data_IF_007538201197
#
_entry.id   IF_007538201197
#
_cell.length_a   1.000
_cell.length_b   1.000
_cell.length_c   1.000
_cell.angle_alpha   90.00
_cell.angle_beta   90.00
_cell.angle_gamma   90.00
#
_symmetry.space_group_name_H-M   'P 1'
#
loop_
_entity.id
_entity.type
_entity.pdbx_description
1 polymer ?
#
# COMPACT_ATOMS: atom_id res chain seq x y z
N UNK A 1 22.97 6.33 2.76
CA UNK A 1 23.85 7.35 1.68
C UNK A 1 23.11 6.79 0.50
N UNK A 2 22.12 8.29 0.03
CA UNK A 2 21.22 8.44 -1.47
C UNK A 2 22.36 8.58 -2.41
N UNK A 3 22.35 7.49 -3.68
CA UNK A 3 22.80 7.89 -4.67
C UNK A 3 21.88 8.47 -5.45
N UNK A 4 21.67 10.10 -5.05
CA UNK A 4 20.93 10.72 -6.40
C UNK A 4 21.92 11.96 -6.61
N UNK A 5 23.14 11.88 -6.79
CA UNK A 5 24.01 12.81 -7.19
C UNK A 5 25.63 12.13 -6.96
N UNK A 6 26.21 11.99 -8.48
CA UNK A 6 27.32 11.71 -8.76
C UNK A 6 27.84 10.69 -8.11
N UNK A 7 28.22 9.29 -9.18
CA UNK A 7 29.10 8.69 -8.74
C UNK A 7 30.23 8.57 -7.52
N UNK A 8 30.28 7.81 -6.68
CA UNK A 8 31.18 8.17 -5.60
C UNK A 8 32.69 8.07 -6.16
N UNK A 9 33.29 9.09 -5.66
CA UNK A 9 34.83 8.99 -6.20
C UNK A 9 35.82 7.67 -5.88
N UNK A 10 35.51 7.50 -4.86
CA UNK A 10 36.08 5.56 -4.45
C UNK A 10 35.93 4.65 -5.12
N UNK A 11 34.80 4.88 -5.80
CA UNK A 11 34.31 3.74 -7.11
C UNK A 11 35.35 3.41 -7.83
N UNK A 12 35.86 4.49 -8.38
CA UNK A 12 37.34 4.94 -9.29
C UNK A 12 38.39 4.37 -8.92
N UNK A 13 38.98 4.36 -7.62
CA UNK A 13 40.00 4.26 -6.92
C UNK A 13 39.95 2.45 -6.28
N UNK A 14 38.60 1.87 -6.32
CA UNK A 14 38.52 0.77 -5.52
C UNK A 14 38.49 -0.58 -7.19
N UNK A 15 39.20 -1.87 -6.71
CA UNK A 15 38.94 -2.57 -8.44
C UNK A 15 37.45 -2.93 -7.71
N UNK A 16 36.49 -2.70 -9.05
CA UNK A 16 35.12 -3.19 -8.90
C UNK A 16 35.19 -4.20 -10.32
N UNK A 17 34.91 -5.48 -9.84
CA UNK A 17 34.25 -6.34 -11.13
C UNK A 17 33.26 -6.26 -12.31
N UNK A 18 31.89 -5.49 -10.71
CA UNK A 18 30.60 -5.74 -11.68
C UNK A 18 29.86 -4.97 -10.70
N UNK A 19 28.83 -3.96 -11.44
CA UNK A 19 27.55 -3.05 -10.66
C UNK A 19 26.34 -3.73 -10.90
N UNK A 20 25.76 -3.73 -9.83
CA UNK A 20 24.02 -3.52 -9.72
C UNK A 20 23.66 -2.56 -9.34
N UNK A 21 23.40 -1.60 -10.40
CA UNK A 21 22.93 -0.05 -9.51
C UNK A 21 21.48 0.80 -10.23
N UNK A 22 20.68 1.24 -9.86
CA UNK A 22 19.36 2.01 -10.07
C UNK A 22 20.32 3.16 -10.93
N UNK A 23 19.73 3.29 -12.08
CA UNK A 23 20.67 4.23 -13.23
C UNK A 23 19.70 5.03 -13.68
N UNK A 24 20.42 6.04 -13.89
CA UNK A 24 20.14 7.65 -14.52
C UNK A 24 20.66 7.84 -15.68
N UNK A 25 20.35 9.39 -16.68
CA UNK A 25 21.60 9.77 -17.06
C UNK A 25 22.70 10.14 -16.46
N UNK A 26 22.75 10.28 -15.49
CA UNK A 26 23.74 11.44 -14.90
C UNK A 26 24.53 10.19 -14.25
N UNK A 27 24.38 9.01 -14.04
CA UNK A 27 24.70 7.33 -13.35
C UNK A 27 25.79 6.86 -14.41
N UNK A 28 24.45 6.71 -15.64
CA UNK A 28 25.12 5.90 -16.52
C UNK A 28 26.80 5.84 -17.59
N UNK A 29 26.64 7.32 -17.92
CA UNK A 29 28.62 7.53 -18.21
C UNK A 29 29.19 7.21 -17.48
N UNK A 30 29.08 7.81 -16.40
CA UNK A 30 31.06 7.45 -15.13
C UNK A 30 31.20 6.00 -14.81
N UNK A 31 29.91 4.94 -14.77
CA UNK A 31 29.89 3.64 -14.26
C UNK A 31 30.37 2.97 -15.58
N UNK A 32 29.91 3.46 -16.91
CA UNK A 32 30.47 2.95 -18.41
C UNK A 32 31.73 2.98 -18.39
N UNK A 33 32.47 4.21 -17.66
CA UNK A 33 33.93 4.48 -17.60
C UNK A 33 35.17 3.11 -16.97
N UNK A 34 33.76 2.64 -15.99
CA UNK A 34 34.74 1.22 -15.57
C UNK A 34 35.08 0.40 -15.79
N UNK A 35 34.15 0.22 -17.35
CA UNK A 35 34.51 -0.84 -18.44
C UNK A 35 34.10 -2.50 -17.12
N UNK A 36 33.36 -2.32 -16.95
CA UNK A 36 32.81 -4.13 -16.19
C UNK A 36 31.43 -4.07 -16.67
N UNK A 37 30.48 -5.69 -16.76
CA UNK A 37 29.03 -5.44 -16.58
C UNK A 37 28.42 -4.45 -15.22
N UNK A 38 27.30 -4.28 -16.28
CA UNK A 38 26.24 -3.32 -15.39
C UNK A 38 25.18 -4.11 -15.38
N UNK A 39 23.90 -4.28 -14.66
CA UNK A 39 23.06 -4.53 -14.44
C UNK A 39 22.24 -3.19 -13.64
N UNK A 40 20.86 -2.62 -14.28
CA UNK A 40 20.10 -1.92 -13.79
C UNK A 40 18.90 -2.31 -13.23
N UNK A 41 18.71 -2.02 -11.91
CA UNK A 41 17.67 -2.32 -11.14
C UNK A 41 16.60 -1.13 -10.61
N UNK A 42 16.80 0.08 -11.89
CA UNK A 42 15.80 0.99 -11.81
C UNK A 42 14.57 1.01 -12.37
N UNK A 43 14.48 0.44 -13.72
CA UNK A 43 13.52 0.16 -14.94
C UNK A 43 13.28 1.75 -15.19
N UNK A 44 13.90 2.92 -15.64
CA UNK A 44 13.01 3.93 -15.43
C UNK A 44 13.35 4.35 -17.51
N UNK A 45 14.31 3.98 -17.78
CA UNK A 45 14.98 4.31 -19.05
C UNK A 45 15.89 2.79 -19.86
N UNK A 46 15.81 2.79 -20.74
CA UNK A 46 17.09 1.98 -21.39
C UNK A 46 18.38 2.22 -21.96
N UNK A 47 19.17 1.42 -21.27
CA UNK A 47 20.28 2.03 -22.07
C UNK A 47 20.93 0.98 -22.86
N UNK A 48 21.59 1.10 -23.62
CA UNK A 48 21.98 -0.24 -24.74
C UNK A 48 23.39 -0.99 -23.87
N UNK A 49 23.14 -2.29 -23.96
CA UNK A 49 23.79 -3.24 -23.63
C UNK A 49 23.93 -2.92 -22.10
N UNK A 50 22.43 -2.64 -20.88
CA UNK A 50 22.91 -2.76 -20.32
C UNK A 50 21.15 -3.80 -19.36
N UNK A 51 21.90 -4.70 -19.91
CA UNK A 51 20.09 -5.94 -19.35
C UNK A 51 19.45 -5.26 -17.71
N UNK A 52 18.21 -5.14 -17.80
CA UNK A 52 17.47 -4.38 -16.76
C UNK A 52 16.76 -5.45 -15.91
N UNK A 53 16.49 -5.36 -14.74
CA UNK A 53 15.42 -6.49 -13.85
C UNK A 53 14.65 -5.09 -12.99
N UNK A 54 13.54 -5.28 -13.27
CA UNK A 54 12.43 -4.28 -13.16
C UNK A 54 10.94 -5.00 -12.79
N UNK A 55 10.23 -4.30 -11.73
CA UNK A 55 8.81 -5.07 -11.45
C UNK A 55 8.04 -4.94 -12.62
N UNK A 56 7.02 -6.02 -12.73
CA UNK A 56 6.18 -5.77 -13.88
C UNK A 56 5.24 -5.17 -13.25
N UNK A 57 5.38 -3.98 -13.78
CA UNK A 57 3.77 -2.77 -13.49
C UNK A 57 2.33 -3.21 -14.19
N UNK A 58 2.60 -4.40 -15.61
CA UNK A 58 1.52 -4.56 -15.80
C UNK A 58 0.39 -5.39 -15.01
N UNK A 59 1.67 -6.39 -14.07
CA UNK A 59 1.12 -7.53 -13.24
C UNK A 59 0.31 -7.34 -12.29
N UNK A 60 1.41 -6.01 -12.01
CA UNK A 60 1.05 -5.22 -10.38
C UNK A 60 -0.40 -4.53 -10.84
N UNK A 61 -0.52 -3.88 -11.83
CA UNK A 61 -2.10 -3.14 -11.89
C UNK A 61 -3.01 -4.37 -12.04
N UNK A 62 -2.95 -5.27 -12.60
CA UNK A 62 -3.86 -6.61 -12.19
C UNK A 62 -4.13 -6.65 -11.73
N UNK A 63 -3.10 -7.29 -10.36
CA UNK A 63 -3.38 -7.66 -9.16
C UNK A 63 -4.31 -6.68 -8.32
N UNK A 64 -4.17 -5.33 -8.57
CA UNK A 64 -4.58 -4.44 -7.63
C UNK A 64 -6.40 -3.88 -8.20
N UNK A 65 -6.30 -4.13 -9.49
CA UNK A 65 -8.03 -4.23 -10.45
C UNK A 65 -8.59 -5.40 -9.84
N UNK A 66 -8.39 -6.56 -9.84
CA UNK A 66 -8.72 -7.67 -8.84
C UNK A 66 -9.22 -8.01 -7.91
N UNK A 67 -8.11 -7.32 -6.79
CA UNK A 67 -8.01 -7.11 -5.50
C UNK A 67 -9.84 -6.17 -5.70
N UNK A 68 -9.61 -5.02 -6.24
CA UNK A 68 -11.12 -4.04 -6.46
C UNK A 68 -11.82 -4.55 -6.82
N UNK A 69 -11.64 -5.22 -7.82
CA UNK A 69 -12.80 -6.09 -8.42
C UNK A 69 -13.77 -7.06 -7.51
N UNK A 70 -13.03 -8.16 -6.91
CA UNK A 70 -13.32 -8.53 -6.26
C UNK A 70 -14.26 -8.07 -4.77
N UNK A 71 -13.99 -7.22 -4.13
CA UNK A 71 -14.09 -6.23 -3.18
C UNK A 71 -15.80 -5.20 -3.83
N UNK A 72 -16.01 -5.79 -5.13
CA UNK A 72 -17.36 -5.03 -5.67
C UNK A 72 -17.23 -4.20 -6.15
N UNK A 73 -16.17 -3.66 -6.09
CA UNK A 73 -15.89 -1.81 -7.16
C UNK A 73 -16.66 -2.01 -8.42
N UNK A 74 -17.37 -0.93 -8.99
CA UNK A 74 -17.78 -1.03 -10.52
C UNK A 74 -17.08 0.30 -11.45
N UNK A 75 -16.65 1.20 -10.19
CA UNK A 75 -15.67 2.26 -10.76
C UNK A 75 -14.32 2.24 -10.19
N UNK A 76 -13.51 3.11 -11.34
CA UNK A 76 -12.32 3.01 -11.07
C UNK A 76 -12.38 4.38 -11.16
N UNK A 77 -10.72 4.71 -10.23
CA UNK A 77 -10.23 5.73 -10.57
C UNK A 77 -8.53 5.82 -9.99
N UNK A 78 -7.62 6.08 -10.47
CA UNK A 78 -5.95 5.71 -10.53
C UNK A 78 -5.22 7.56 -9.94
N UNK A 79 -4.59 7.52 -8.80
CA UNK A 79 -4.28 8.73 -8.15
C UNK A 79 -2.50 8.46 -8.25
N UNK A 80 -1.71 9.06 -9.45
CA UNK A 80 -0.22 8.92 -9.12
C UNK A 80 0.88 10.03 -9.64
N UNK A 81 2.03 10.48 -10.04
CA UNK A 81 2.67 11.20 -10.22
C UNK A 81 3.17 11.87 -12.10
N UNK A 82 2.74 12.24 -12.48
CA UNK A 82 3.68 12.82 -13.93
C UNK A 82 4.60 12.55 -13.93
N UNK A 83 5.19 11.87 -15.06
CA UNK A 83 6.57 12.26 -15.68
C UNK A 83 7.18 10.46 -14.60
N UNK A 84 6.53 9.99 -13.62
CA UNK A 84 7.43 8.81 -12.85
C UNK A 84 7.08 7.51 -14.04
N UNK A 85 8.13 6.77 -13.93
CA UNK A 85 7.78 5.98 -15.47
C UNK A 85 7.18 4.59 -14.61
N UNK A 86 7.46 4.32 -13.76
CA UNK A 86 6.79 3.35 -13.10
C UNK A 86 5.03 3.83 -12.69
N UNK A 87 4.87 5.06 -12.31
CA UNK A 87 3.28 5.57 -12.02
C UNK A 87 2.70 5.65 -13.17
N UNK A 88 3.49 5.77 -14.27
CA UNK A 88 2.54 6.04 -15.91
C UNK A 88 2.75 4.56 -16.17
N UNK A 89 3.45 3.34 -16.40
CA UNK A 89 2.88 2.40 -16.35
C UNK A 89 1.91 1.76 -15.82
N UNK A 90 1.96 1.77 -14.56
CA UNK A 90 1.15 1.52 -13.59
C UNK A 90 -0.36 1.85 -13.86
N UNK A 91 -0.67 3.07 -14.24
CA UNK A 91 -1.90 3.71 -15.27
C UNK A 91 -2.42 3.55 -16.43
N UNK A 92 -0.99 3.29 -16.97
CA UNK A 92 -1.63 2.77 -18.31
C UNK A 92 -2.08 1.07 -18.66
N UNK A 93 -1.45 0.51 -17.86
CA UNK A 93 -1.48 -0.94 -17.27
C UNK A 93 -3.50 -1.22 -16.82
N UNK A 94 -3.80 -0.13 -15.74
CA UNK A 94 -4.89 -0.33 -14.68
C UNK A 94 -6.14 0.11 -15.80
N UNK A 95 -6.04 1.85 -16.59
CA UNK A 95 -7.04 2.01 -17.57
C UNK A 95 -7.24 1.14 -18.30
N UNK A 96 -6.09 0.58 -19.14
CA UNK A 96 -6.80 -0.60 -19.98
C UNK A 96 -7.65 -1.76 -19.59
N UNK A 97 -7.36 -2.48 -17.83
CA UNK A 97 -8.14 -3.29 -17.79
C UNK A 97 -9.62 -2.75 -17.29
N UNK A 98 -9.34 -0.96 -16.67
CA UNK A 98 -10.76 -0.64 -16.47
C UNK A 98 -11.66 -1.01 -17.51
N UNK A 99 -10.89 0.00 -18.83
CA UNK A 99 -11.63 0.05 -20.26
C UNK A 99 -12.36 -1.30 -20.49
N UNK A 100 -11.22 -2.58 -20.55
CA UNK A 100 -11.62 -3.96 -20.79
C UNK A 100 -13.29 -4.11 -20.38
N UNK A 101 -13.16 -3.89 -18.72
CA UNK A 101 -13.93 -4.10 -17.84
C UNK A 101 -15.56 -3.46 -18.21
N UNK A 102 -15.30 -2.22 -19.68
CA UNK A 102 -16.40 -1.52 -18.97
C UNK A 102 -17.10 -0.54 -18.17
N UNK A 103 -16.19 -0.21 -17.06
CA UNK A 103 -16.47 0.81 -15.79
C UNK A 103 -16.25 1.87 -16.35
N UNK A 104 -16.64 3.04 -15.59
CA UNK A 104 -16.12 4.54 -15.74
C UNK A 104 -14.53 3.90 -14.78
N UNK A 105 -13.68 5.43 -15.29
CA UNK A 105 -12.60 5.57 -14.94
C UNK A 105 -12.31 6.63 -15.02
N UNK A 106 -11.43 7.38 -13.14
CA UNK A 106 -11.03 8.79 -13.68
C UNK A 106 -9.61 9.08 -13.05
N UNK A 107 -8.98 9.78 -13.37
CA UNK A 107 -7.46 9.91 -12.79
C UNK A 107 -7.16 11.15 -12.21
N UNK A 108 -6.17 11.49 -11.36
CA UNK A 108 -5.27 12.60 -10.67
C UNK A 108 -4.11 12.53 -11.00
N UNK A 109 -3.07 12.87 -12.08
CA UNK A 109 -1.75 13.03 -11.63
C UNK A 109 -0.96 14.13 -11.05
N UNK A 110 -0.64 14.31 -10.12
CA UNK A 110 0.40 15.50 -9.05
C UNK A 110 1.70 15.63 -10.66
N UNK A 111 1.41 17.49 -10.88
CA UNK A 111 2.44 17.43 -11.39
C UNK A 111 3.78 17.49 -11.29
N UNK A 112 4.68 16.81 -11.98
CA UNK A 112 6.07 16.51 -12.29
C UNK A 112 6.70 17.54 -13.51
N UNK A 113 7.90 16.94 -13.40
CA UNK A 113 8.94 17.44 -14.61
C UNK A 113 10.30 16.46 -14.59
N UNK A 114 10.35 16.24 -16.26
CA UNK A 114 11.61 14.97 -16.32
C UNK A 114 12.42 15.47 -15.27
N UNK A 115 13.38 14.35 -14.86
CA UNK A 115 14.49 14.25 -14.17
C UNK A 115 14.42 14.99 -13.04
N UNK A 116 13.08 15.29 -12.06
CA UNK A 116 12.65 15.16 -10.91
C UNK A 116 13.43 13.87 -9.93
N UNK A 117 13.86 14.10 -8.83
CA UNK A 117 13.79 12.68 -8.34
C UNK A 117 12.26 12.15 -7.14
N UNK A 118 12.62 10.99 -7.04
CA UNK A 118 11.15 10.59 -6.45
C UNK A 118 10.88 11.00 -4.85
N UNK A 119 12.29 11.18 -4.67
CA UNK A 119 11.98 12.15 -3.01
C UNK A 119 11.33 13.37 -3.26
N UNK A 120 11.31 14.06 -4.52
CA UNK A 120 10.84 15.77 -4.55
C UNK A 120 9.49 15.42 -4.96
N UNK A 121 9.12 14.51 -5.82
CA UNK A 121 7.68 14.48 -6.27
C UNK A 121 6.55 14.19 -5.11
N UNK A 122 7.56 13.26 -4.35
CA UNK A 122 6.77 12.48 -2.92
C UNK A 122 6.69 14.18 -1.83
N UNK A 123 7.64 14.81 -1.63
CA UNK A 123 7.26 16.05 -0.95
C UNK A 123 6.36 17.25 -1.58
N UNK A 124 6.93 17.40 -2.89
CA UNK A 124 5.29 18.12 -3.84
C UNK A 124 3.98 17.52 -3.47
N UNK A 125 3.56 16.28 -3.49
CA UNK A 125 2.04 15.15 -3.10
C UNK A 125 1.84 16.12 -1.84
N UNK A 126 2.34 16.45 -1.25
CA UNK A 126 2.08 16.98 0.39
C UNK A 126 1.69 18.00 0.20
N UNK A 127 2.40 19.08 -0.65
CA UNK A 127 2.06 20.73 -1.14
C UNK A 127 0.65 20.44 -1.95
N UNK A 128 -0.10 19.96 -2.35
CA UNK A 128 -0.84 19.47 -3.32
C UNK A 128 -2.70 19.10 -2.34
N UNK A 129 -2.46 18.67 -1.14
CA UNK A 129 -3.41 18.41 -0.48
C UNK A 129 -4.85 18.94 -0.50
N UNK A 130 -4.68 20.26 -1.12
CA UNK A 130 -6.33 21.05 -1.11
C UNK A 130 -7.03 20.39 -2.66
N UNK A 131 -5.30 20.13 -3.73
CA UNK A 131 -6.00 19.09 -4.96
C UNK A 131 -6.54 18.20 -5.07
N UNK A 132 -5.71 17.43 -4.25
CA UNK A 132 -6.14 16.14 -3.56
C UNK A 132 -7.37 16.02 -3.14
N UNK A 133 -7.93 16.87 -2.45
CA UNK A 133 -9.44 16.75 -1.74
C UNK A 133 -10.65 17.25 -2.46
N UNK A 134 -10.07 18.37 -3.06
CA UNK A 134 -11.02 18.97 -4.03
C UNK A 134 -11.62 17.19 -5.50
N UNK A 135 -10.14 17.32 -6.01
CA UNK A 135 -10.52 16.03 -6.84
C UNK A 135 -11.31 14.72 -6.60
N UNK A 136 -11.00 14.00 -4.76
CA UNK A 136 -11.46 12.78 -4.32
C UNK A 136 -12.68 13.63 -4.07
N UNK A 137 -13.64 14.72 -3.62
CA UNK A 137 -14.51 14.91 -3.74
C UNK A 137 -16.11 14.68 -5.08
N UNK A 138 -15.33 15.08 -6.16
CA UNK A 138 -15.46 14.93 -7.68
C UNK A 138 -16.18 13.45 -7.55
N UNK A 139 -15.13 12.18 -6.77
CA UNK A 139 -15.47 11.08 -7.31
C UNK A 139 -17.45 10.61 -7.15
N UNK A 140 -17.72 9.81 -7.69
CA UNK A 140 -18.70 9.20 -7.49
C UNK A 140 -18.63 7.50 -6.81
N UNK A 141 -19.52 7.64 -5.97
CA UNK A 141 -18.79 6.80 -4.74
C UNK A 141 -20.19 5.43 -4.68
N UNK A 142 -19.89 4.10 -4.28
CA UNK A 142 -17.98 3.39 -4.23
C UNK A 142 -17.23 3.47 -5.36
N UNK A 143 -16.04 4.29 -4.96
CA UNK A 143 -14.73 3.59 -6.03
C UNK A 143 -13.86 3.28 -5.27
N UNK A 144 -13.51 2.57 -6.32
CA UNK A 144 -11.87 2.00 -6.10
C UNK A 144 -10.83 2.42 -6.96
N UNK A 145 -9.89 2.77 -5.93
CA UNK A 145 -9.02 3.74 -6.39
C UNK A 145 -7.35 2.92 -6.06
N UNK A 146 -6.88 3.26 -7.32
CA UNK A 146 -5.52 2.29 -7.02
C UNK A 146 -4.47 3.54 -7.24
N UNK A 147 -3.58 3.82 -6.00
CA UNK A 147 -2.70 4.95 -5.73
C UNK A 147 -0.73 3.89 -6.41
N UNK A 148 -0.64 4.91 -7.02
CA UNK A 148 1.05 4.86 -7.98
C UNK A 148 2.15 4.18 -6.99
N UNK A 149 1.60 4.41 -5.51
CA UNK A 149 2.93 3.59 -4.42
C UNK A 149 2.14 4.34 -3.10
N UNK A 150 2.51 3.29 -2.07
CA UNK A 150 1.99 3.70 -0.75
C UNK A 150 2.37 4.73 0.21
N UNK A 151 3.59 5.93 -0.10
CA UNK A 151 3.24 6.95 -0.10
C UNK A 151 2.63 8.08 -0.73
N UNK A 152 1.98 7.51 -1.66
CA UNK A 152 0.87 8.06 -2.41
C UNK A 152 -0.40 7.98 -2.07
N UNK A 153 -0.18 6.86 -1.60
CA UNK A 153 -1.66 6.11 -0.64
C UNK A 153 -2.15 6.77 0.71
N UNK A 154 -0.51 6.94 1.91
CA UNK A 154 -1.05 7.70 2.76
C UNK A 154 -1.48 9.21 2.00
N UNK A 155 -0.88 9.75 1.29
CA UNK A 155 -1.30 10.83 0.84
C UNK A 155 -3.36 11.08 0.65
N UNK A 156 -3.49 10.35 -0.28
CA UNK A 156 -5.01 9.84 -0.48
C UNK A 156 -5.47 9.69 0.58
N UNK A 157 -5.45 8.82 1.56
CA UNK A 157 -6.01 8.85 2.77
C UNK A 157 -6.10 9.84 3.87
N UNK A 158 -5.17 10.37 4.17
CA UNK A 158 -5.06 12.09 4.79
C UNK A 158 -5.97 13.12 3.59
N UNK A 159 -6.27 13.13 2.45
CA UNK A 159 -7.16 13.81 1.52
C UNK A 159 -8.42 13.65 1.50
N UNK A 160 -8.35 11.71 1.64
CA UNK A 160 -9.75 11.75 2.11
C UNK A 160 -10.26 11.85 3.86
N UNK A 161 -9.67 11.87 4.24
CA UNK A 161 -9.95 12.06 5.99
C UNK A 161 -10.33 13.84 6.06
N UNK A 162 -9.59 14.40 5.42
CA UNK A 162 -10.21 16.17 5.64
C UNK A 162 -11.50 16.30 4.62
N UNK A 163 -11.82 15.77 3.73
CA UNK A 163 -12.58 15.75 2.49
C UNK A 163 -14.12 15.15 3.44
N UNK A 164 -14.21 14.41 4.79
CA UNK A 164 -14.83 13.80 5.42
C UNK A 164 -15.43 12.47 4.36
N UNK A 165 -14.33 11.85 3.94
CA UNK A 165 -14.26 10.52 2.49
C UNK A 165 -14.09 9.17 3.11
N UNK A 166 -15.23 8.65 3.17
CA UNK A 166 -15.02 7.35 4.12
C UNK A 166 -14.48 6.21 3.56
N UNK A 167 -13.17 5.72 3.71
CA UNK A 167 -12.38 4.69 3.76
C UNK A 167 -12.85 3.31 4.46
N UNK A 168 -13.10 2.38 3.82
CA UNK A 168 -12.84 2.20 2.98
C UNK A 168 -14.51 2.36 1.43
N UNK A 169 -15.47 2.29 2.34
CA UNK A 169 -17.17 2.27 1.81
C UNK A 169 -17.24 3.16 0.96
N UNK A 170 -16.73 4.44 1.06
CA UNK A 170 -16.94 5.51 -0.28
C UNK A 170 -15.76 5.55 -1.45
N UNK A 171 -14.68 5.28 -0.73
CA UNK A 171 -13.01 5.06 -1.25
C UNK A 171 -12.44 3.84 -1.14
N UNK A 172 -12.63 2.62 -1.57
CA UNK A 172 -11.38 1.67 -1.57
C UNK A 172 -10.38 1.83 -2.01
N UNK A 173 -9.31 2.22 -1.06
CA UNK A 173 -7.58 2.47 -1.26
C UNK A 173 -6.49 1.72 -1.59
N UNK A 174 -5.82 0.68 -2.64
CA UNK A 174 -4.72 0.31 -2.50
C UNK A 174 -3.61 0.90 -3.21
N UNK A 175 -2.36 0.74 -2.18
CA UNK A 175 -1.27 0.59 -2.87
C UNK A 175 -0.73 0.06 -3.73
N UNK A 176 1.16 0.33 -3.66
CA UNK A 176 1.66 -0.51 -4.15
C UNK A 176 3.46 -0.63 -3.18
N UNK A 177 4.47 -1.37 -3.27
CA UNK A 177 5.47 -1.68 -2.45
C UNK A 177 5.05 -1.93 -0.76
N UNK A 178 3.69 -2.55 -1.05
CA UNK A 178 3.78 -2.92 0.32
C UNK A 178 4.52 -2.61 1.32
N UNK A 179 4.92 -1.17 1.92
CA UNK A 179 5.91 -0.62 3.07
C UNK A 179 5.33 -1.03 4.18
N UNK A 180 6.09 -1.77 4.83
CA UNK A 180 4.95 -2.31 6.35
C UNK A 180 5.07 -1.31 7.62
N UNK A 181 5.98 0.16 7.36
CA UNK A 181 5.82 1.05 7.96
C UNK A 181 4.94 2.08 7.91
N UNK A 182 5.17 2.40 6.59
CA UNK A 182 3.66 3.29 5.72
C UNK A 182 2.49 2.80 5.90
N UNK A 183 2.31 1.29 5.52
CA UNK A 183 0.91 1.19 5.07
C UNK A 183 0.13 0.76 6.59
N UNK A 184 0.97 0.30 7.96
CA UNK A 184 0.20 0.12 8.80
C UNK A 184 0.27 1.50 9.95
N UNK A 185 0.95 2.80 9.60
CA UNK A 185 0.50 3.50 10.03
C UNK A 185 -0.84 4.88 9.42
N UNK A 186 -1.09 4.08 8.41
CA UNK A 186 -1.97 4.92 7.40
C UNK A 186 -3.23 4.80 8.61
N UNK A 187 -4.42 5.59 8.47
CA UNK A 187 -5.58 5.42 9.24
C UNK A 187 -6.24 5.81 8.14
N UNK A 188 -7.45 5.10 7.45
CA UNK A 188 -7.28 3.68 7.88
C UNK A 188 -5.74 2.30 7.25
N UNK A 189 -5.64 1.72 8.09
CA UNK A 189 -4.08 0.76 7.64
C UNK A 189 -4.34 0.75 5.80
N UNK A 190 -3.40 0.46 5.05
CA UNK A 190 -3.12 0.54 3.59
C UNK A 190 -3.00 -0.72 3.14
N UNK A 191 -3.84 -1.34 2.17
CA UNK A 191 -3.68 -2.43 1.46
C UNK A 191 -3.15 -1.93 0.44
N UNK A 192 -1.56 -3.25 -0.10
CA UNK A 192 -0.51 -2.77 -1.05
C UNK A 192 -0.51 -4.05 -1.78
N UNK A 193 -0.08 -3.84 -3.41
CA UNK A 193 0.39 -4.46 -3.85
C UNK A 193 1.89 -5.15 -3.74
N UNK A 194 2.10 -6.03 -3.24
CA UNK A 194 3.91 -5.94 -2.86
C UNK A 194 5.13 -7.13 -4.17
N UNK A 195 5.99 -6.02 -4.71
CA UNK A 195 6.52 -6.56 -5.51
C UNK A 195 7.42 -7.22 -4.91
N UNK A 196 7.80 -7.71 -5.84
CA UNK A 196 9.15 -9.20 -5.31
C UNK A 196 10.46 -8.33 -5.48
N UNK A 197 10.64 -7.49 -5.19
CA UNK A 197 12.18 -6.49 -4.90
C UNK A 197 13.45 -7.99 -4.93
N UNK A 198 13.11 -8.20 -3.98
CA UNK A 198 14.19 -9.98 -3.23
C UNK A 198 14.60 -10.69 -4.37
N UNK A 199 13.22 -11.19 -5.35
CA UNK A 199 13.85 -12.07 -6.70
C UNK A 199 14.25 -10.93 -7.68
N UNK A 200 13.65 -9.55 -7.63
CA UNK A 200 14.55 -8.95 -8.73
C UNK A 200 15.89 -8.90 -8.54
N UNK A 201 16.44 -8.29 -6.66
CA UNK A 201 17.76 -8.15 -6.54
C UNK A 201 18.49 -10.04 -6.79
N UNK A 202 18.39 -10.93 -6.85
CA UNK A 202 18.42 -12.49 -6.95
C UNK A 202 18.72 -12.20 -8.34
N UNK A 203 17.93 -12.45 -9.25
CA UNK A 203 18.12 -12.06 -10.99
C UNK A 203 18.79 -10.93 -11.10
N UNK A 204 18.94 -10.03 -10.57
CA UNK A 204 19.92 -8.97 -11.01
C UNK A 204 21.36 -9.72 -11.04
N UNK A 205 21.60 -9.84 -9.83
CA UNK A 205 23.32 -10.63 -9.46
C UNK A 205 23.03 -12.01 -10.25
N UNK A 206 22.15 -12.74 -10.20
CA UNK A 206 22.57 -13.89 -11.38
C UNK A 206 22.96 -13.93 -12.97
N UNK A 207 22.01 -12.31 -13.49
CA UNK A 207 22.82 -11.73 -14.63
C UNK A 207 24.30 -11.19 -14.60
N UNK A 208 24.37 -10.60 -13.78
CA UNK A 208 25.60 -9.87 -13.65
C UNK A 208 26.95 -11.26 -13.38
N UNK A 209 26.27 -12.09 -13.13
CA UNK A 209 27.33 -13.62 -12.63
C UNK A 209 27.89 -14.28 -13.97
N UNK A 210 26.60 -14.16 -14.50
CA UNK A 210 26.69 -14.76 -15.99
C UNK A 210 27.61 -13.51 -16.91
N UNK A 211 27.32 -12.50 -16.81
CA UNK A 211 28.01 -11.55 -17.60
C UNK A 211 29.52 -12.02 -17.14
N UNK A 212 29.53 -11.60 -15.85
CA UNK A 212 31.28 -11.53 -15.70
C UNK A 212 32.29 -12.93 -16.32
N UNK A 213 31.14 -14.07 -16.34
CA UNK A 213 31.68 -15.66 -16.85
C UNK A 213 31.80 -15.26 -18.41
N UNK A 214 31.31 -13.67 -19.03
CA UNK A 214 31.82 -13.62 -20.92
C UNK A 214 30.00 -13.95 -21.60
N UNK A 215 29.42 -14.28 -20.87
CA UNK A 215 28.04 -14.20 -21.25
C UNK A 215 26.89 -12.88 -21.50
N UNK A 216 26.72 -12.64 -22.89
CA UNK A 216 25.95 -11.79 -23.01
C UNK A 216 24.30 -11.61 -23.40
N UNK A 217 24.09 -10.98 -22.89
CA UNK A 217 22.06 -11.30 -22.32
C UNK A 217 21.58 -11.09 -23.60
N UNK A 218 20.37 -11.79 -24.02
CA UNK A 218 20.05 -11.65 -25.56
C UNK A 218 18.42 -10.87 -25.10
N UNK A 219 18.09 -10.76 -23.98
CA UNK A 219 16.98 -9.61 -23.55
C UNK A 219 17.46 -8.26 -22.57
N UNK A 220 17.11 -7.58 -23.05
CA UNK A 220 17.50 -6.09 -22.45
C UNK A 220 17.05 -5.78 -21.09
N UNK A 221 15.68 -6.83 -21.19
CA UNK A 221 14.42 -6.26 -19.57
C UNK A 221 14.15 -7.63 -19.57
N UNK A 222 14.01 -7.92 -18.21
CA UNK A 222 13.24 -9.03 -17.07
C UNK A 222 12.70 -8.27 -16.33
N UNK A 223 11.13 -8.86 -16.33
CA UNK A 223 9.95 -8.12 -15.50
C UNK A 223 9.91 -9.51 -14.99
N UNK A 224 9.68 -8.94 -13.24
CA UNK A 224 9.90 -10.33 -12.17
C UNK A 224 8.30 -9.66 -11.58
N UNK A 225 7.37 -10.82 -11.98
CA UNK A 225 6.07 -10.62 -11.13
C UNK A 225 5.92 -10.26 -9.60
N UNK A 226 4.80 -9.29 -9.42
CA UNK A 226 4.30 -9.62 -8.23
C UNK A 226 3.99 -10.62 -6.94
N UNK A 227 4.26 -10.54 -5.97
CA UNK A 227 4.06 -11.57 -4.72
C UNK A 227 2.37 -11.59 -4.49
N UNK A 228 2.19 -10.99 -4.06
CA UNK A 228 0.65 -11.28 -3.02
C UNK A 228 0.17 -9.39 -3.18
N UNK A 229 -0.94 -9.54 -2.54
CA UNK A 229 -1.70 -8.60 -1.93
C UNK A 229 -2.01 -8.21 -0.58
N UNK A 230 -1.14 -7.43 0.16
CA UNK A 230 -1.45 -7.55 1.17
C UNK A 230 -3.01 -6.47 1.85
N UNK A 231 -3.77 -7.42 1.95
CA UNK A 231 -5.04 -6.43 2.08
C UNK A 231 -5.29 -5.98 3.85
N UNK A 232 -5.74 -4.57 3.66
CA UNK A 232 -5.67 -4.11 5.11
C UNK A 232 -7.27 -2.97 5.06
N UNK A 233 -7.14 -2.26 5.95
CA UNK A 233 -8.49 -1.60 6.12
C UNK A 233 -8.65 -0.71 4.92
N UNK A 234 -8.08 -0.30 4.30
CA UNK A 234 -8.45 0.61 3.39
C UNK A 234 -9.09 0.18 2.20
N UNK A 235 -9.52 -1.30 1.86
CA UNK A 235 -9.86 -2.06 1.09
C UNK A 235 -11.02 -3.24 1.90
N UNK A 236 -10.88 -2.98 2.98
CA UNK A 236 -11.66 -4.44 3.60
C UNK A 236 -13.03 -3.79 3.96
N UNK A 237 -13.51 -3.90 2.84
CA UNK A 237 -15.20 -3.94 2.40
C UNK A 237 -15.80 -4.54 1.07
N UNK A 238 -16.76 -4.93 1.55
CA UNK A 238 -17.31 -5.26 -0.26
C UNK A 238 -17.89 -3.98 -0.19
N UNK A 239 -17.94 -3.29 -1.44
CA UNK A 239 -18.44 -2.77 -2.23
C UNK A 239 -20.12 -3.14 -2.27
N UNK A 240 -21.03 -2.22 -1.66
CA UNK A 240 -22.15 -2.65 -1.29
C UNK A 240 -22.80 -1.79 -1.71
N UNK A 241 -23.57 -1.94 -3.00
CA UNK A 241 -24.92 -1.13 -3.68
C UNK A 241 -26.25 -0.90 -2.83
N UNK A 242 -26.21 -1.60 -1.70
CA UNK A 242 -27.34 -0.98 -0.92
C UNK A 242 -27.07 -0.20 0.20
N UNK A 243 -27.17 1.06 -0.13
CA UNK A 243 -27.12 2.13 0.74
C UNK A 243 -27.28 2.13 2.06
N UNK A 244 -28.38 1.68 2.37
CA UNK A 244 -28.51 2.01 3.84
C UNK A 244 -27.40 0.65 4.69
N UNK A 245 -27.24 -0.37 4.19
CA UNK A 245 -25.95 -1.39 4.75
C UNK A 245 -24.63 -0.47 4.32
N UNK A 246 -24.49 -0.15 3.58
CA UNK A 246 -23.40 0.91 3.57
C UNK A 246 -23.25 2.18 4.48
N UNK A 247 -24.26 2.92 5.05
CA UNK A 247 -24.50 3.44 5.74
C UNK A 247 -24.40 3.37 7.17
N UNK A 248 -25.23 1.66 7.33
CA UNK A 248 -24.46 0.83 8.46
C UNK A 248 -22.89 0.28 8.81
N UNK A 249 -22.64 0.59 8.03
CA UNK A 249 -21.02 -0.15 8.33
C UNK A 249 -20.52 0.93 8.42
N UNK A 250 -20.81 2.31 8.06
CA UNK A 250 -19.70 3.38 8.24
C UNK A 250 -20.37 3.45 9.57
N UNK A 251 -21.91 3.28 9.70
CA UNK A 251 -21.65 4.46 11.70
C UNK A 251 -21.18 2.78 12.54
N UNK A 252 -20.83 1.76 11.88
CA UNK A 252 -20.14 1.11 12.98
C UNK A 252 -18.98 1.20 12.98
N UNK A 253 -18.19 1.62 11.82
CA UNK A 253 -16.98 1.74 11.64
C UNK A 253 -16.61 3.10 12.98
N UNK A 254 -17.30 4.46 12.72
CA UNK A 254 -17.47 5.52 13.58
C UNK A 254 -17.26 5.39 14.82
N UNK A 255 -18.65 4.55 15.29
CA UNK A 255 -19.27 4.20 16.60
C UNK A 255 -18.05 3.16 17.46
N UNK A 256 -18.25 2.01 16.91
CA UNK A 256 -17.59 0.82 17.35
C UNK A 256 -16.47 1.18 19.03
N UNK A 257 -15.71 1.88 18.56
CA UNK A 257 -15.04 1.92 20.16
C UNK A 257 -15.73 2.90 21.08
N UNK A 258 -16.57 3.52 20.67
CA UNK A 258 -17.68 3.92 21.51
C UNK A 258 -18.22 2.71 22.39
N UNK A 259 -19.04 1.87 22.27
CA UNK A 259 -18.84 0.40 23.42
C UNK A 259 -20.47 0.40 22.53
N UNK A 260 -20.73 0.88 21.04
CA UNK A 260 -21.95 0.08 20.44
C UNK A 260 -21.97 -1.03 20.28
N UNK A 261 -23.51 -1.57 20.43
CA UNK A 261 -24.03 -3.01 20.17
C UNK A 261 -24.62 -2.77 19.42
N UNK A 262 -25.53 -4.39 18.98
CA UNK A 262 -25.92 -4.14 17.56
C UNK A 262 -27.67 -3.84 17.80
N UNK A 263 -27.91 -3.58 18.91
CA UNK A 263 -29.37 -2.87 19.64
C UNK A 263 -29.08 -0.93 18.60
N UNK A 264 -28.32 -0.45 19.36
CA UNK A 264 -27.48 0.96 18.78
C UNK A 264 -28.02 0.78 17.23
N UNK A 265 -26.82 0.19 16.73
CA UNK A 265 -27.26 -0.13 15.25
C UNK A 265 -28.41 -0.57 14.70
N UNK A 266 -29.84 -1.36 15.13
CA UNK A 266 -30.83 -0.96 14.86
C UNK A 266 -31.47 0.01 15.05
N UNK A 267 -31.54 0.87 16.41
CA UNK A 267 -31.80 2.25 16.20
C UNK A 267 -31.43 3.18 15.21
N UNK A 268 -30.14 3.27 15.00
CA UNK A 268 -29.71 3.82 13.74
C UNK A 268 -30.33 3.93 11.98
N UNK A 269 -30.93 2.79 11.84
CA UNK A 269 -31.07 2.17 10.52
C UNK A 269 -33.03 2.27 10.48
N UNK A 270 -33.03 2.23 9.47
CA UNK A 270 -34.53 1.58 8.85
C UNK A 270 -34.92 0.66 8.86
N UNK A 271 -34.40 -0.44 9.17
CA UNK A 271 -34.24 -1.75 9.50
C UNK A 271 -34.56 -2.69 10.55
N UNK A 272 -35.64 -3.37 10.68
CA UNK A 272 -35.55 -4.59 11.58
C UNK A 272 -34.17 -5.57 11.88
N UNK A 273 -34.16 -5.63 13.13
CA UNK A 273 -32.98 -6.55 13.44
C UNK A 273 -32.72 -7.84 12.85
N UNK A 274 -33.91 -8.75 12.49
CA UNK A 274 -33.87 -9.66 11.24
C UNK A 274 -33.38 -9.53 10.40
N UNK A 275 -33.94 -8.48 9.47
CA UNK A 275 -33.36 -7.55 8.10
C UNK A 275 -31.92 -7.15 8.26
N UNK A 276 -31.63 -6.84 9.33
CA UNK A 276 -30.30 -6.08 9.12
C UNK A 276 -29.20 -7.35 9.23
N UNK A 277 -29.46 -8.61 9.93
CA UNK A 277 -28.91 -9.61 10.40
C UNK A 277 -28.59 -10.60 8.75
N UNK A 278 -29.78 -10.67 8.41
CA UNK A 278 -30.13 -11.17 6.84
C UNK A 278 -29.08 -10.81 5.99
N UNK A 279 -29.20 -8.94 6.01
CA UNK A 279 -28.57 -8.65 4.86
C UNK A 279 -27.04 -8.29 5.10
N UNK A 280 -26.57 -8.40 6.10
CA UNK A 280 -25.20 -8.63 6.35
C UNK A 280 -24.48 -9.97 6.32
N UNK A 281 -25.70 -10.99 6.23
CA UNK A 281 -25.05 -12.35 5.93
C UNK A 281 -24.87 -12.71 4.60
N UNK A 282 -25.99 -12.09 3.89
CA UNK A 282 -26.42 -12.39 2.25
C UNK A 282 -25.34 -11.70 1.64
N UNK A 283 -25.40 -9.87 2.28
CA UNK A 283 -24.45 -9.13 0.99
C UNK A 283 -22.57 -9.10 1.66
N UNK A 284 -22.14 -9.45 2.96
CA UNK A 284 -21.36 -9.30 3.46
C UNK A 284 -20.75 -10.95 4.20
N UNK A 285 -21.22 -11.62 3.93
CA UNK A 285 -20.59 -13.12 4.62
C UNK A 285 -20.75 -12.71 6.52
N UNK A 286 -21.05 -11.96 6.76
CA UNK A 286 -20.85 -12.31 8.76
C UNK A 286 -22.22 -11.72 9.04
N UNK A 287 -22.07 -11.39 10.49
CA UNK A 287 -23.05 -10.46 11.15
C UNK A 287 -22.66 -8.90 11.09
N UNK A 288 -23.80 -8.09 11.68
CA UNK A 288 -23.50 -7.09 12.66
C UNK A 288 -22.54 -6.96 13.45
N UNK A 289 -22.40 -7.89 14.47
CA UNK A 289 -21.84 -7.79 15.77
C UNK A 289 -20.49 -8.53 15.16
N UNK A 290 -20.35 -9.00 14.51
CA UNK A 290 -18.80 -9.78 14.16
C UNK A 290 -18.34 -8.09 13.58
N UNK A 291 -18.96 -7.48 12.86
CA UNK A 291 -18.65 -6.20 11.93
C UNK A 291 -18.04 -5.22 13.13
N UNK A 292 -18.91 -4.94 14.54
CA UNK A 292 -18.64 -3.94 15.59
C UNK A 292 -17.17 -5.09 16.23
N UNK A 293 -16.75 -6.20 16.62
CA UNK A 293 -15.64 -6.35 16.91
C UNK A 293 -15.27 -6.87 16.45
N UNK A 294 -14.52 -6.83 15.03
CA UNK A 294 -13.40 -6.46 14.20
C UNK A 294 -13.26 -5.07 13.90
N UNK A 295 -13.86 -4.82 13.91
CA UNK A 295 -13.43 -2.76 13.86
C UNK A 295 -12.85 -2.78 15.21
N UNK A 296 -13.66 -2.85 16.97
CA UNK A 296 -13.27 -2.77 17.58
C UNK A 296 -11.85 -3.45 18.15
N UNK A 297 -11.64 -4.63 17.57
CA UNK A 297 -10.08 -5.19 17.89
C UNK A 297 -9.03 -4.15 16.73
N UNK A 298 -9.25 -3.48 15.66
CA UNK A 298 -8.71 -3.23 14.96
C UNK A 298 -7.85 -1.97 15.72
N UNK A 299 -8.55 -1.26 16.41
CA UNK A 299 -8.22 0.21 17.27
C UNK A 299 -7.02 -0.22 18.23
N UNK A 300 -7.88 -1.45 18.39
CA UNK A 300 -6.59 -2.32 20.01
C UNK A 300 -5.60 -2.59 19.39
N UNK A 301 -5.11 -3.28 17.96
CA UNK A 301 -3.93 -3.53 17.61
C UNK A 301 -3.60 -2.28 16.82
N UNK A 302 -4.09 -1.49 17.06
CA UNK A 302 -3.03 -0.11 16.29
C UNK A 302 -2.58 0.22 17.78
N UNK A 303 -3.47 0.62 18.78
CA UNK A 303 -2.73 1.26 20.23
C UNK A 303 -2.05 0.21 20.53
N UNK A 304 -1.92 -1.32 20.38
CA UNK A 304 -0.60 -2.47 21.34
C UNK A 304 0.44 -1.77 19.74
N UNK A 305 0.41 -1.82 19.06
CA UNK A 305 1.16 -1.57 17.91
C UNK A 305 2.27 0.15 17.96
N UNK A 306 1.34 1.24 18.64
CA UNK A 306 1.46 2.54 18.18
C UNK A 306 1.89 3.05 20.05
N UNK A 307 1.83 2.54 20.48
CA UNK A 307 1.75 2.90 22.25
C UNK A 307 2.24 2.00 22.94
N UNK A 308 2.89 2.36 24.39
CA UNK A 308 3.38 1.40 25.56
C UNK A 308 1.95 1.21 26.37
N UNK A 309 0.73 1.37 26.22
CA UNK A 309 -0.31 1.72 26.68
C UNK A 309 -0.60 -0.05 27.48
N UNK A 310 -1.03 0.05 28.86
CA UNK A 310 -1.67 -1.36 28.73
C UNK A 310 -2.89 -1.41 28.87
N UNK A 311 -3.28 -2.55 28.39
CA UNK A 311 -4.62 -3.39 28.34
C UNK A 311 -5.79 -2.53 28.92
N UNK A 312 -5.54 -2.26 30.09
CA UNK A 312 -6.34 -1.65 30.87
C UNK A 312 -6.99 -0.32 30.60
N UNK A 313 -5.82 0.55 29.84
CA UNK A 313 -6.34 1.86 29.29
C UNK A 313 -6.52 1.68 27.85
N UNK A 314 -5.87 0.26 27.46
CA UNK A 314 -6.51 0.57 25.95
C UNK A 314 -8.34 -0.17 25.49
N UNK A 315 -8.96 -0.20 26.76
CA UNK A 315 -10.29 -1.42 26.88
C UNK A 315 -11.14 -0.60 26.45
N UNK A 316 -10.60 0.47 27.21
CA UNK A 316 -12.21 1.88 27.29
C UNK A 316 -11.82 2.43 25.65
N UNK A 317 -10.65 2.46 25.06
CA UNK A 317 -10.50 3.14 24.04
C UNK A 317 -11.11 2.78 22.85
N UNK A 318 -11.28 1.35 22.83
CA UNK A 318 -11.78 0.53 21.80
C UNK A 318 -13.07 0.01 22.17
N UNK A 319 -13.93 0.55 23.04
CA UNK A 319 -15.17 0.36 23.39
C UNK A 319 -15.51 -1.11 24.69
N UNK A 320 -14.26 -1.66 24.72
CA UNK A 320 -14.21 -2.49 26.09
C UNK A 320 -14.37 -1.66 27.17
N UNK A 321 -15.50 -2.62 28.57
CA UNK A 321 -15.46 -1.87 29.81
C UNK A 321 -14.61 -2.84 30.82
N UNK A 322 -13.76 -3.79 30.27
CA UNK A 322 -12.86 -4.45 31.01
C UNK A 322 -12.07 -5.22 30.05
N UNK A 323 -10.79 -5.36 30.34
CA UNK A 323 -9.39 -5.83 29.99
C UNK A 323 -9.47 -7.10 29.89
N UNK A 324 -10.16 -8.19 30.61
CA UNK A 324 -10.39 -9.26 30.76
C UNK A 324 -11.55 -9.99 29.40
N UNK A 325 -12.03 -9.50 28.95
CA UNK A 325 -13.39 -9.18 28.31
C UNK A 325 -12.29 -9.14 26.30
N UNK A 326 -11.78 -7.86 26.29
CA UNK A 326 -11.01 -7.14 25.44
C UNK A 326 -9.69 -8.30 25.01
N UNK A 327 -8.72 -8.90 26.32
CA UNK A 327 -8.14 -9.93 25.86
C UNK A 327 -8.51 -11.62 25.41
N UNK A 328 -9.63 -11.70 25.87
CA UNK A 328 -10.63 -13.25 25.37
C UNK A 328 -11.14 -12.67 24.45
N UNK A 329 -11.43 -12.01 24.01
CA UNK A 329 -12.23 -11.48 22.20
C UNK A 329 -11.13 -11.60 21.35
N UNK A 330 -9.46 -10.66 21.63
CA UNK A 330 -8.63 -10.49 20.57
C UNK A 330 -7.89 -12.07 20.61
N UNK A 331 -8.13 -12.86 21.63
CA UNK A 331 -7.60 -14.46 21.32
C UNK A 331 -8.13 -14.96 20.32
N UNK A 332 -9.28 -15.11 20.53
CA UNK A 332 -10.37 -15.68 19.72
C UNK A 332 -10.41 -15.26 18.67
N UNK A 333 -9.87 -14.09 18.41
CA UNK A 333 -10.25 -14.06 17.00
C UNK A 333 -9.01 -13.45 16.43
N UNK A 334 -8.06 -13.59 16.83
CA UNK A 334 -6.52 -13.40 16.41
C UNK A 334 -5.55 -14.32 16.46
N UNK A 335 -5.88 -15.53 16.83
CA UNK A 335 -5.35 -16.88 17.46
C UNK A 335 -4.30 -16.37 18.98
N UNK A 336 -3.75 -15.04 19.05
CA UNK A 336 -2.66 -14.78 20.25
C UNK A 336 -3.36 -13.70 21.03
N UNK A 337 -2.37 -13.57 22.10
CA UNK A 337 -2.98 -12.76 22.49
C UNK A 337 -2.67 -11.22 22.85
N UNK A 338 -3.08 -10.27 23.62
CA UNK A 338 -2.60 -9.30 22.82
C UNK A 338 -1.36 -8.48 23.55
N UNK A 339 -0.31 -9.31 24.10
CA UNK A 339 1.00 -9.18 24.98
C UNK A 339 1.95 -10.04 23.76
N UNK A 340 1.42 -11.15 23.25
CA UNK A 340 2.19 -11.99 22.19
C UNK A 340 2.01 -11.06 20.94
N UNK A 341 1.00 -10.36 20.51
CA UNK A 341 0.67 -9.67 19.37
C UNK A 341 2.03 -8.67 19.75
N UNK A 342 1.67 -8.08 20.52
CA UNK A 342 2.60 -6.89 21.03
C UNK A 342 4.16 -6.82 20.93
N UNK A 343 4.34 -7.98 21.26
CA UNK A 343 5.97 -8.71 20.98
C UNK A 343 6.37 -9.01 19.70
N UNK A 344 5.47 -9.54 19.25
CA UNK A 344 5.98 -9.57 17.58
C UNK A 344 5.78 -8.81 16.94
N UNK A 345 4.99 -7.66 17.18
CA UNK A 345 5.36 -6.14 16.29
C UNK A 345 6.43 -5.54 16.74
N UNK A 346 6.94 -5.38 17.64
CA UNK A 346 8.23 -4.74 18.37
C UNK A 346 9.42 -5.64 18.28
N UNK A 347 9.60 -6.99 17.81
CA UNK A 347 10.26 -7.45 16.69
C UNK A 347 10.93 -7.27 15.41
N UNK A 348 9.64 -7.38 15.28
CA UNK A 348 9.25 -6.57 13.53
C UNK A 348 9.73 -5.31 13.37
N UNK A 349 9.47 -4.31 14.48
CA UNK A 349 9.86 -2.83 14.39
C UNK A 349 11.50 -2.80 15.09
N UNK A 350 12.00 -3.55 15.69
CA UNK A 350 13.47 -3.57 15.94
C UNK A 350 14.14 -4.55 14.98
N UNK A 351 13.84 -5.58 14.20
CA UNK A 351 14.66 -5.77 13.08
C UNK A 351 14.89 -4.99 11.97
N UNK A 352 13.77 -4.15 11.87
CA UNK A 352 13.84 -2.75 10.70
C UNK A 352 14.93 -1.86 10.36
N UNK A 353 14.94 -1.62 11.87
CA UNK A 353 15.79 -0.53 13.27
C UNK A 353 17.09 -0.83 12.91
N UNK A 354 17.34 -2.29 13.13
CA UNK A 354 18.87 -2.99 13.45
C UNK A 354 19.27 -2.77 12.36
N UNK A 355 18.74 -2.74 10.88
CA UNK A 355 18.99 -3.01 9.30
C UNK A 355 19.60 -1.58 9.33
N UNK A 356 18.48 -0.64 9.29
CA UNK A 356 19.07 0.60 9.53
C UNK A 356 20.61 1.28 10.20
N UNK A 357 20.26 0.73 11.67
CA UNK A 357 21.47 1.40 12.50
C UNK A 357 23.12 0.63 11.89
N UNK A 358 23.08 -0.95 11.59
CA UNK A 358 24.27 -1.22 10.64
C UNK A 358 24.71 -0.27 9.78
N UNK A 359 23.74 0.45 9.15
CA UNK A 359 24.35 1.11 7.67
C UNK A 359 25.05 2.16 8.06
N UNK A 360 24.86 2.63 9.31
CA UNK A 360 26.14 4.25 9.60
C UNK A 360 27.34 4.06 10.31
N UNK A 361 27.54 2.39 10.57
CA UNK A 361 29.04 2.36 11.58
C UNK A 361 29.63 1.24 11.06
N UNK A 362 29.55 0.98 9.81
CA UNK A 362 31.02 0.47 8.46
C UNK A 362 31.25 1.72 7.91
#
# INVERSE_FOLDING_TARGET
MTIDSVVPDWISRTRVDGVIARLDHHSIDPLRKLRVPIVDVRGNRKFPGVPQVEADNEQVAEMAFEHLWERGFRRFAFCGFRFATYSDARLIAFRKLVEKAGCPFTEHQSPGAPGITLRELERAGVVEQEALVEWLSTLERPTGLFVCNDIRGQQVLNACRFANIAVPDDVGVIGVDDDDTICSICDPSLSSVRPNAELAGYRAAEILQQMLNGWVPDKEVERIPPISVTERLSTKVVAVEDAELARVCRFIRQNACNGINVGDVVEFTSLSRRQLERRFRDVLGHTPHHQITVTQLERVRQLLTETDMTLEQIAPLAGYSHKESLGAVFKRETGQSPGEYRTEQQKKGKGAREELGESESN
#
